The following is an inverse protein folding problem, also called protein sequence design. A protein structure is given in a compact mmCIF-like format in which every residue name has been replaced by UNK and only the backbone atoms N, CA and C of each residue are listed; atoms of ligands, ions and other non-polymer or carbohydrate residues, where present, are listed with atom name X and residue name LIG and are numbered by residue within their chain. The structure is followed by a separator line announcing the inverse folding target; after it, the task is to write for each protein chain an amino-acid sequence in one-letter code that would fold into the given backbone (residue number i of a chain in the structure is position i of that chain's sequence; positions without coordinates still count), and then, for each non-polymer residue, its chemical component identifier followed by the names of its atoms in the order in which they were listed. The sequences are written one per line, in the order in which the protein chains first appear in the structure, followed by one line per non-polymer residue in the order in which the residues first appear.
data_IF_888940793677
#
_entry.id   IF_888940793677
#
_cell.length_a   1.000
_cell.length_b   1.000
_cell.length_c   1.000
_cell.angle_alpha   90.00
_cell.angle_beta   90.00
_cell.angle_gamma   90.00
#
_symmetry.space_group_name_H-M   'P 1'
#
loop_
_entity.id
_entity.type
_entity.pdbx_description
1 polymer ?
#
# COMPACT_ATOMS: atom_id res chain seq x y z
N UNK A 1 -10.47 -6.11 12.56
CA UNK A 1 -11.45 -6.49 11.40
C UNK A 1 -10.42 -7.67 11.48
N UNK A 2 -11.14 -8.41 9.56
CA UNK A 2 -10.97 -9.68 9.41
C UNK A 2 -9.43 -10.05 8.45
N UNK A 3 -9.21 -10.84 8.52
CA UNK A 3 -7.60 -10.89 7.47
C UNK A 3 -7.64 -10.52 5.84
N UNK A 4 -9.00 -10.87 5.92
CA UNK A 4 -9.48 -10.27 4.04
C UNK A 4 -9.59 -8.83 4.06
N UNK A 5 -10.14 -8.41 4.68
CA UNK A 5 -10.47 -6.69 4.85
C UNK A 5 -8.80 -6.08 4.82
N UNK A 6 -8.37 -6.31 5.81
CA UNK A 6 -6.83 -5.71 5.96
C UNK A 6 -6.20 -6.24 4.45
N UNK A 7 -6.33 -7.49 3.79
CA UNK A 7 -5.06 -7.63 2.71
C UNK A 7 -5.96 -6.84 1.84
N UNK A 8 -6.83 -6.80 1.57
CA UNK A 8 -7.78 -5.84 -0.02
C UNK A 8 -7.13 -4.60 0.58
N UNK A 9 -6.73 -3.56 1.61
CA UNK A 9 -6.29 -2.29 2.04
C UNK A 9 -4.41 -2.57 1.68
N UNK A 10 -3.92 -3.31 2.13
CA UNK A 10 -2.62 -3.22 1.75
C UNK A 10 -2.51 -3.43 0.09
N UNK A 11 -2.91 -4.20 -0.54
CA UNK A 11 -3.54 -4.41 -2.13
C UNK A 11 -3.66 -3.19 -2.39
N UNK A 12 -4.70 -2.52 -1.96
CA UNK A 12 -4.79 -0.93 -2.72
C UNK A 12 -3.43 -0.26 -2.85
N UNK A 13 -3.03 -0.01 -1.13
CA UNK A 13 -2.52 0.80 -1.24
C UNK A 13 -0.70 0.28 -2.01
N UNK A 14 -0.27 -0.58 -2.26
CA UNK A 14 0.79 -1.03 -3.06
C UNK A 14 0.61 -0.76 -4.40
N UNK A 15 -0.99 -1.50 -4.80
CA UNK A 15 -0.90 -1.03 -6.57
C UNK A 15 -0.95 0.31 -7.01
N UNK A 16 -1.54 1.14 -5.65
CA UNK A 16 -1.83 2.46 -6.32
C UNK A 16 -0.08 3.09 -6.33
N UNK A 17 0.50 2.87 -5.21
CA UNK A 17 1.88 3.31 -5.22
C UNK A 17 2.51 2.50 -6.77
N UNK A 18 2.57 1.70 -6.98
CA UNK A 18 3.18 1.08 -8.26
C UNK A 18 2.30 1.86 -8.96
N UNK A 19 1.21 1.72 -9.57
CA UNK A 19 0.26 2.44 -10.91
C UNK A 19 0.87 3.89 -11.10
N UNK A 20 0.95 4.55 -9.75
CA UNK A 20 1.73 5.89 -10.21
C UNK A 20 3.55 6.30 -9.78
N UNK A 21 4.02 4.64 -10.27
CA UNK A 21 5.91 5.32 -10.16
C UNK A 21 6.32 5.19 -8.87
N UNK A 22 5.44 4.74 -7.64
CA UNK A 22 6.02 5.46 -6.62
C UNK A 22 6.11 6.51 -6.20
N UNK A 23 5.52 7.71 -6.68
CA UNK A 23 4.99 9.04 -6.08
C UNK A 23 3.65 9.32 -5.72
N UNK A 24 3.66 9.42 -4.69
CA UNK A 24 2.34 9.77 -3.94
C UNK A 24 2.73 10.54 -2.78
N UNK A 25 2.53 11.55 -2.42
CA UNK A 25 2.44 12.53 -1.06
C UNK A 25 1.62 12.19 -0.37
N UNK A 26 1.99 12.63 0.65
CA UNK A 26 1.74 12.04 2.13
C UNK A 26 -0.21 13.15 2.12
N UNK A 27 -0.37 13.96 1.20
CA UNK A 27 -1.06 15.16 1.06
C UNK A 27 -1.86 14.33 -0.07
N UNK A 28 -2.00 14.15 -1.26
CA UNK A 28 -2.50 13.24 -2.08
C UNK A 28 -3.19 11.69 -1.76
N UNK A 29 -2.35 11.35 -0.21
CA UNK A 29 -3.35 10.20 0.47
C UNK A 29 -4.27 10.71 0.74
N UNK A 30 -4.06 11.35 1.44
CA UNK A 30 -5.32 12.12 2.39
C UNK A 30 -6.62 12.46 1.30
N UNK A 31 -6.00 13.29 0.15
CA UNK A 31 -7.38 13.65 -1.02
C UNK A 31 -8.44 12.13 -1.83
N UNK A 32 -7.20 10.83 -1.62
CA UNK A 32 -7.61 9.79 -2.54
C UNK A 32 -8.82 9.07 -1.34
N UNK A 33 -8.40 8.85 -0.29
CA UNK A 33 -9.10 8.45 1.29
C UNK A 33 -9.47 9.13 2.23
N UNK A 34 -10.35 10.05 2.04
CA UNK A 34 -10.92 11.04 2.70
C UNK A 34 -11.14 10.55 4.06
N UNK A 35 -10.39 10.22 5.17
CA UNK A 35 -10.81 10.18 6.27
C UNK A 35 -10.50 9.04 7.32
N UNK A 36 -9.43 8.02 6.37
CA UNK A 36 -8.82 6.93 7.14
C UNK A 36 -7.77 6.97 7.92
N UNK A 37 -7.96 7.49 9.31
CA UNK A 37 -7.04 7.34 10.38
C UNK A 37 -6.17 5.83 10.24
N UNK A 38 -6.69 4.76 10.09
CA UNK A 38 -6.18 3.75 9.65
C UNK A 38 -5.04 3.45 8.07
N UNK A 39 -5.20 4.82 7.39
CA UNK A 39 -4.65 4.38 6.10
C UNK A 39 -2.72 4.59 7.15
N UNK A 40 -2.88 5.31 8.05
CA UNK A 40 -1.46 6.25 8.46
C UNK A 40 -0.80 4.78 8.98
N UNK A 41 -1.56 3.65 9.43
CA UNK A 41 -1.38 2.33 10.35
C UNK A 41 -0.72 1.35 9.44
N UNK A 42 -1.56 1.33 8.26
CA UNK A 42 -0.70 0.30 7.14
C UNK A 42 0.35 0.94 6.29
N UNK A 43 0.33 2.21 5.75
CA UNK A 43 1.94 2.65 5.61
C UNK A 43 2.78 2.28 6.62
N UNK A 44 2.87 2.33 7.85
CA UNK A 44 3.56 2.38 9.11
C UNK A 44 3.73 0.73 8.77
N UNK A 45 2.82 0.04 8.88
CA UNK A 45 3.29 -1.19 8.53
C UNK A 45 3.78 -1.61 7.70
N UNK A 46 3.53 -1.45 6.34
CA UNK A 46 4.23 -1.42 4.91
C UNK A 46 5.77 -1.00 5.09
N UNK A 47 6.39 -0.28 5.61
CA UNK A 47 7.27 0.24 5.99
C UNK A 47 8.03 -0.52 6.87
N UNK A 48 7.83 -0.93 7.94
CA UNK A 48 8.07 -2.07 8.97
C UNK A 48 8.72 -3.38 8.16
N UNK A 49 7.72 -3.43 6.96
CA UNK A 49 7.67 -5.13 6.13
C UNK A 49 8.98 -4.88 5.40
N UNK A 50 9.29 -3.58 5.12
CA UNK A 50 10.35 -3.02 3.99
C UNK A 50 9.48 -3.07 2.40
N UNK A 51 8.18 -3.05 2.22
CA UNK A 51 7.20 -3.20 1.11
C UNK A 51 7.25 -1.86 0.63
N UNK A 52 7.20 -0.79 1.04
CA UNK A 52 7.31 0.54 0.66
C UNK A 52 8.55 1.48 1.53
N UNK A 53 8.78 2.77 0.98
CA UNK A 53 9.99 3.70 1.46
C UNK A 53 9.17 4.92 1.22
N UNK A 54 9.62 5.69 2.61
CA UNK A 54 9.30 6.83 2.73
C UNK A 54 10.57 7.52 2.86
N UNK A 55 10.37 8.75 1.78
CA UNK A 55 11.74 9.80 1.83
C UNK A 55 10.90 11.01 2.69
N UNK A 56 11.58 11.17 4.06
CA UNK A 56 11.28 12.44 4.22
C UNK A 56 11.59 13.91 3.81
N UNK A 57 12.51 13.74 2.73
CA UNK A 57 12.55 14.96 2.28
C UNK A 57 11.89 15.55 1.50
N UNK A 58 11.55 14.41 0.56
CA UNK A 58 10.15 14.62 -0.92
C UNK A 58 8.37 14.61 -0.28
N UNK A 59 8.86 13.84 0.88
CA UNK A 59 7.78 13.07 2.05
C UNK A 59 7.05 12.24 0.63
N UNK A 60 7.42 11.65 -0.23
CA UNK A 60 7.38 10.68 -1.11
C UNK A 60 7.42 9.21 -0.69
N UNK A 61 5.96 8.65 -0.96
CA UNK A 61 6.08 6.65 -0.62
C UNK A 61 6.66 6.74 -1.89
N UNK A 62 7.69 5.31 -2.24
CA UNK A 62 7.71 4.81 -3.61
C UNK A 62 7.68 2.75 -2.60
N UNK A 63 7.29 1.66 -3.86
CA UNK A 63 7.25 0.48 -4.16
C UNK A 63 8.42 0.02 -4.01
N UNK A 64 9.03 -0.98 -3.22
CA UNK A 64 10.39 -1.74 -3.55
C UNK A 64 10.06 -3.36 -4.04
N UNK A 65 10.90 -3.54 -4.53
CA UNK A 65 10.76 -5.20 -4.76
C UNK A 65 10.57 -6.07 -4.16
N UNK A 66 10.40 -5.94 -2.40
CA UNK A 66 10.06 -6.52 -1.56
C UNK A 66 8.13 -6.49 -1.54
N UNK A 67 8.19 -5.09 -1.78
CA UNK A 67 6.51 -4.54 -1.82
C UNK A 67 6.02 -5.28 -3.02
N UNK A 68 6.46 -5.24 -4.14
CA UNK A 68 5.95 -5.96 -5.58
C UNK A 68 5.53 -7.19 -5.42
N UNK A 69 6.69 -8.09 -4.90
CA UNK A 69 6.33 -9.29 -4.23
C UNK A 69 5.15 -9.45 -3.13
N UNK A 70 4.97 -8.99 -2.53
CA UNK A 70 3.46 -8.81 -1.58
C UNK A 70 2.84 -8.49 -2.68
N UNK A 71 2.71 -7.33 -3.16
CA UNK A 71 1.27 -6.99 -4.12
C UNK A 71 0.95 -7.94 -5.55
N UNK A 72 2.21 -8.59 -5.71
CA UNK A 72 1.65 -9.71 -6.64
C UNK A 72 0.86 -11.10 -5.67
N UNK A 73 1.84 -11.38 -4.81
CA UNK A 73 1.34 -12.45 -3.47
C UNK A 73 -0.21 -12.30 -3.13
N UNK A 74 -0.80 -10.77 -2.87
CA UNK A 74 -2.23 -10.62 -2.52
C UNK A 74 -2.66 -10.55 -3.66
N UNK A 75 -2.28 -10.19 -4.77
CA UNK A 75 -3.32 -10.46 -6.26
C UNK A 75 -3.66 -11.61 -6.23
N UNK A 76 -2.35 -13.03 -6.16
CA UNK A 76 -2.77 -14.18 -6.48
C UNK A 76 -3.44 -15.02 -5.30
N UNK A 77 -3.53 -14.27 -4.44
CA UNK A 77 -4.54 -14.78 -3.24
C UNK A 77 -5.98 -14.34 -3.35
N UNK A 78 -6.21 -13.40 -3.91
CA UNK A 78 -6.98 -12.45 -4.19
C UNK A 78 -8.15 -13.24 -5.41
N UNK A 79 -7.66 -13.50 -6.12
CA UNK A 79 -7.29 -14.14 -7.61
C UNK A 79 -8.07 -15.68 -7.70
N UNK A 80 -7.86 -16.20 -6.57
CA UNK A 80 -8.61 -17.40 -6.05
C UNK A 80 -9.68 -17.85 -5.52
N UNK A 81 -10.14 -16.49 -5.75
CA UNK A 81 -11.59 -15.81 -4.35
C UNK A 81 -12.04 -15.94 -5.80
N UNK A 82 -11.97 -15.22 -6.27
CA UNK A 82 -12.89 -14.75 -7.87
C UNK A 82 -13.01 -16.20 -9.15
N UNK A 83 -13.10 -17.32 -8.51
CA UNK A 83 -13.66 -18.29 -9.69
C UNK A 83 -14.90 -18.98 -9.44
#
# INVERSE_FOLDING_TARGET
MPLEMNNQIRMKILKLLDDRGGAISKEEWRHIEAGSIEIDRYLAELIVQGCIRHDQETRIYSVTDTGRHELARLQAAGDSIGS
#
